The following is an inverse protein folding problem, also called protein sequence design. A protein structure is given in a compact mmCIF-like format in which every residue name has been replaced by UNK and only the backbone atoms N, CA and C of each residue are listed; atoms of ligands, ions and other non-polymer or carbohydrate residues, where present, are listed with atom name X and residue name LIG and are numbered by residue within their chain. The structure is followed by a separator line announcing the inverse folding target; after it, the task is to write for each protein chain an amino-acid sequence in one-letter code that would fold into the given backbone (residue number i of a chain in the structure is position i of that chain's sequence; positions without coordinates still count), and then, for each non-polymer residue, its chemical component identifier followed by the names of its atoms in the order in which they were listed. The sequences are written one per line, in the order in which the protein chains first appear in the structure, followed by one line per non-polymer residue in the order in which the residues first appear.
data_IF_711420982918
#
_entry.id   IF_711420982918
#
_cell.length_a   1.000
_cell.length_b   1.000
_cell.length_c   1.000
_cell.angle_alpha   90.00
_cell.angle_beta   90.00
_cell.angle_gamma   90.00
#
_symmetry.space_group_name_H-M   'P 1'
#
loop_
_entity.id
_entity.type
_entity.pdbx_description
1 polymer ?
#
# COMPACT_ATOMS: atom_id res chain seq x y z
N UNK A 1 -9.76 -8.53 3.98
CA UNK A 1 -9.10 -9.03 3.34
C UNK A 1 -8.08 -7.82 3.79
N UNK A 2 -6.78 -8.08 4.47
CA UNK A 2 -5.88 -7.44 5.25
C UNK A 2 -4.84 -6.42 4.29
N UNK A 3 -4.33 -5.29 4.89
CA UNK A 3 -3.44 -5.24 3.92
C UNK A 3 -2.22 -5.91 3.22
N UNK A 4 -2.05 -6.66 4.03
CA UNK A 4 -0.49 -7.88 3.21
C UNK A 4 -1.05 -8.42 2.46
N UNK A 5 -2.72 -8.91 2.47
CA UNK A 5 -3.06 -10.01 1.14
C UNK A 5 -3.33 -8.47 0.38
N UNK A 6 -3.48 -7.95 0.67
CA UNK A 6 -3.54 -6.99 -0.70
C UNK A 6 -2.27 -6.61 -0.96
N UNK A 7 -1.40 -5.95 -0.49
CA UNK A 7 -0.19 -5.68 -1.11
C UNK A 7 0.22 -7.45 -1.68
N UNK A 8 0.30 -8.41 -1.64
CA UNK A 8 1.04 -9.57 -1.74
C UNK A 8 0.17 -9.40 -3.30
N UNK A 9 -0.92 -9.62 -3.39
CA UNK A 9 -1.72 -9.65 -4.78
C UNK A 9 -0.94 -8.50 -5.72
N UNK A 10 -0.96 -7.01 -4.92
CA UNK A 10 -0.62 -6.23 -5.73
C UNK A 10 0.89 -6.32 -6.39
N UNK A 11 1.98 -6.95 -5.68
CA UNK A 11 2.85 -7.08 -5.84
C UNK A 11 3.22 -8.44 -6.64
N UNK A 12 2.50 -9.40 -6.77
CA UNK A 12 2.50 -10.71 -7.19
C UNK A 12 2.47 -10.60 -9.14
N UNK A 13 0.57 -10.21 -8.86
CA UNK A 13 -0.11 -10.55 -9.80
C UNK A 13 -0.30 -8.90 -10.76
N UNK A 14 0.20 -7.75 -10.13
CA UNK A 14 0.05 -6.68 -10.95
C UNK A 14 1.84 -5.97 -11.07
N UNK A 15 2.53 -6.12 -10.45
CA UNK A 15 3.96 -5.83 -10.65
C UNK A 15 4.84 -7.06 -11.08
N UNK A 16 4.56 -8.31 -11.02
CA UNK A 16 4.87 -9.44 -11.93
C UNK A 16 5.57 -10.15 -11.37
N UNK A 17 5.95 -9.85 -9.60
CA UNK A 17 6.91 -10.15 -8.59
C UNK A 17 6.80 -11.85 -8.81
N UNK A 18 8.15 -12.48 -8.46
CA UNK A 18 7.69 -13.71 -7.79
C UNK A 18 8.07 -13.88 -6.30
N UNK A 19 7.11 -14.91 -5.66
CA UNK A 19 7.20 -15.27 -4.21
C UNK A 19 8.02 -14.53 -3.46
N UNK A 20 9.20 -15.31 -3.78
CA UNK A 20 10.68 -15.08 -3.10
C UNK A 20 11.14 -13.70 -3.17
N UNK A 21 10.72 -12.37 -4.62
CA UNK A 21 10.55 -11.20 -4.48
C UNK A 21 9.89 -10.72 -3.50
N UNK A 22 8.46 -11.05 -3.68
CA UNK A 22 7.49 -10.44 -3.02
C UNK A 22 7.94 -10.83 -1.36
N UNK A 23 8.27 -11.63 -1.07
CA UNK A 23 8.89 -12.00 0.45
C UNK A 23 9.95 -11.42 0.96
N UNK A 24 10.76 -10.92 0.03
CA UNK A 24 12.04 -9.93 0.17
C UNK A 24 12.01 -8.49 0.59
N UNK A 25 10.46 -8.36 -0.38
CA UNK A 25 10.45 -6.91 -0.39
C UNK A 25 9.37 -6.54 0.53
N UNK A 26 8.45 -7.43 1.35
CA UNK A 26 7.77 -7.35 2.70
C UNK A 26 8.80 -7.66 3.74
N UNK A 27 9.54 -8.12 4.02
CA UNK A 27 10.54 -8.78 4.85
C UNK A 27 10.44 -9.56 5.63
N UNK A 28 9.33 -10.79 5.12
CA UNK A 28 9.07 -12.23 5.51
C UNK A 28 9.16 -13.36 5.12
N UNK A 29 9.37 -14.57 5.80
CA UNK A 29 9.64 -15.94 5.35
C UNK A 29 8.69 -16.04 4.20
N UNK A 30 9.55 -16.44 2.96
CA UNK A 30 8.58 -17.33 1.63
C UNK A 30 7.45 -17.89 2.45
N UNK A 31 7.53 -18.57 3.02
CA UNK A 31 6.24 -19.57 3.37
C UNK A 31 5.25 -18.92 3.78
N UNK A 32 5.17 -17.39 4.51
CA UNK A 32 4.45 -16.49 5.17
C UNK A 32 3.59 -15.80 4.01
N UNK A 33 4.73 -15.18 2.57
CA UNK A 33 4.03 -15.17 1.40
C UNK A 33 3.10 -15.97 0.82
N UNK A 34 3.39 -17.43 1.12
CA UNK A 34 2.52 -18.47 0.59
C UNK A 34 1.65 -18.63 0.89
N UNK A 35 1.27 -18.06 2.16
CA UNK A 35 0.02 -18.34 2.95
C UNK A 35 -0.85 -17.14 2.71
N UNK A 36 -0.06 -15.84 2.79
CA UNK A 36 -1.12 -14.21 2.64
C UNK A 36 -1.55 -14.92 1.29
N UNK A 37 -0.86 -15.19 0.03
CA UNK A 37 -1.02 -15.33 -1.39
C UNK A 37 -2.20 -16.11 -1.64
N UNK A 38 -2.25 -17.41 -1.00
CA UNK A 38 -3.34 -18.23 -1.41
C UNK A 38 -4.76 -17.79 -0.45
N UNK A 39 -4.37 -17.32 0.97
CA UNK A 39 -5.60 -16.39 1.68
C UNK A 39 -6.49 -15.34 0.52
N UNK A 40 -5.39 -14.70 0.10
CA UNK A 40 -5.63 -13.24 -0.38
C UNK A 40 -6.55 -13.59 -1.54
N UNK A 41 -6.03 -14.80 -2.73
CA UNK A 41 -6.67 -15.33 -3.49
C UNK A 41 -7.76 -16.07 -3.44
N UNK A 42 -8.05 -16.86 -2.22
CA UNK A 42 -9.66 -17.30 -2.15
C UNK A 42 -10.73 -15.81 -1.59
N UNK A 43 -10.02 -15.23 -0.91
CA UNK A 43 -11.26 -14.20 -0.75
C UNK A 43 -11.10 -13.36 -1.91
N UNK A 44 -10.56 -12.94 -2.78
CA UNK A 44 -10.55 -12.86 -4.28
C UNK A 44 -11.92 -13.09 -5.14
N UNK A 45 -11.22 -14.92 -5.30
CA UNK A 45 -12.48 -15.60 -6.07
C UNK A 45 -13.66 -15.57 -5.49
N UNK A 46 -14.20 -15.69 -4.02
CA UNK A 46 -15.09 -16.15 -3.35
C UNK A 46 -15.98 -14.40 -3.46
N UNK A 47 -15.36 -13.11 -3.35
CA UNK A 47 -16.27 -12.14 -3.74
C UNK A 47 -16.38 -11.99 -5.36
N UNK A 48 -15.65 -12.62 -6.02
CA UNK A 48 -15.92 -12.27 -7.61
C UNK A 48 -17.40 -13.15 -7.80
N UNK A 49 -17.06 -14.23 -7.70
CA UNK A 49 -18.36 -15.63 -7.68
C UNK A 49 -19.52 -15.43 -6.99
N UNK A 50 -19.25 -14.86 -5.97
CA UNK A 50 -20.38 -14.80 -4.37
C UNK A 50 -21.62 -13.68 -5.07
N UNK A 51 -20.47 -12.59 -5.42
CA UNK A 51 -20.80 -10.97 -5.30
C UNK A 51 -20.41 -10.57 -4.29
N UNK A 52 -19.74 -10.51 -3.37
CA UNK A 52 -19.68 -10.28 -1.56
C UNK A 52 -18.46 -9.18 -2.17
N UNK A 53 -19.11 -8.10 -1.67
CA UNK A 53 -18.53 -6.97 -1.49
C UNK A 53 -16.75 -7.43 -0.72
N UNK A 54 -15.70 -7.05 -1.38
CA UNK A 54 -14.54 -7.03 -1.01
C UNK A 54 -14.04 -6.14 -0.20
N UNK A 55 -14.43 -6.20 1.04
CA UNK A 55 -13.26 -5.02 2.47
C UNK A 55 -11.91 -5.57 2.53
N UNK A 56 -10.98 -4.58 2.46
CA UNK A 56 -9.63 -4.14 2.61
C UNK A 56 -9.71 -3.45 4.19
N UNK A 57 -8.96 -3.60 4.85
CA UNK A 57 -9.18 -3.44 6.79
C UNK A 57 -8.03 -3.59 6.82
N UNK A 58 -7.64 -3.32 8.18
CA UNK A 58 -6.79 -4.10 8.97
C UNK A 58 -5.45 -3.98 8.40
N UNK A 59 -4.24 -4.71 9.71
CA UNK A 59 -2.83 -4.60 8.98
C UNK A 59 -1.95 -3.35 9.88
N UNK A 60 -0.71 -4.09 9.65
CA UNK A 60 0.10 -2.30 10.50
C UNK A 60 0.55 -1.67 9.05
N UNK A 61 0.23 -0.67 8.94
CA UNK A 61 0.75 -0.15 7.67
C UNK A 61 1.53 1.08 8.12
N UNK A 62 2.86 1.56 7.84
CA UNK A 62 3.15 3.13 7.74
C UNK A 62 2.62 4.13 6.75
N UNK A 63 1.76 5.01 6.83
CA UNK A 63 1.39 5.79 5.96
C UNK A 63 2.89 7.45 5.90
N UNK A 64 3.69 7.41 4.88
CA UNK A 64 4.16 8.65 4.90
C UNK A 64 3.39 9.83 6.05
N UNK A 65 4.10 10.47 7.16
CA UNK A 65 3.58 11.62 7.21
C UNK A 65 4.09 12.42 6.98
N UNK A 66 4.75 12.62 5.96
CA UNK A 66 5.03 13.80 5.21
C UNK A 66 6.61 14.73 5.90
N UNK A 67 6.82 14.24 6.87
CA UNK A 67 7.95 15.04 7.94
C UNK A 67 9.15 14.37 7.67
N UNK A 68 9.78 13.38 6.45
CA UNK A 68 10.47 13.05 6.03
C UNK A 68 11.73 13.61 5.13
N UNK A 69 13.07 13.85 4.94
CA UNK A 69 13.84 14.80 4.21
C UNK A 69 13.74 14.62 3.15
N UNK A 70 13.04 13.40 2.30
CA UNK A 70 12.68 13.03 0.99
C UNK A 70 11.19 13.21 0.30
N UNK A 71 10.19 14.29 1.29
CA UNK A 71 8.91 14.52 0.58
C UNK A 71 9.09 15.74 0.06
N UNK A 72 10.16 16.64 -0.22
CA UNK A 72 10.44 17.40 -0.69
C UNK A 72 10.86 16.94 -2.84
N UNK A 73 11.17 15.95 -2.70
CA UNK A 73 11.40 15.34 -4.13
C UNK A 73 10.34 14.98 -5.72
N UNK A 74 9.74 16.23 -5.24
CA UNK A 74 8.45 15.85 -6.82
C UNK A 74 7.19 14.95 -6.65
N UNK A 75 7.41 14.22 -6.41
CA UNK A 75 7.23 12.17 -6.18
C UNK A 75 5.98 12.36 -5.12
N UNK A 76 5.66 13.33 -4.09
CA UNK A 76 4.68 12.49 -3.17
C UNK A 76 3.44 13.35 -3.97
N UNK A 77 2.37 12.83 -3.81
CA UNK A 77 0.57 13.04 -4.24
C UNK A 77 0.20 14.10 -3.49
N UNK A 78 0.68 14.08 -2.16
CA UNK A 78 0.09 15.34 -1.01
C UNK A 78 0.60 16.24 -1.71
N UNK A 79 1.72 17.17 -2.35
CA UNK A 79 2.04 17.90 -2.59
C UNK A 79 1.24 18.56 -3.89
N UNK A 80 1.54 17.88 -4.90
CA UNK A 80 1.02 17.84 -6.31
C UNK A 80 -0.46 19.09 -6.26
N UNK A 81 -0.85 19.30 -5.37
CA UNK A 81 -2.27 20.89 -5.35
C UNK A 81 -1.33 21.64 -4.74
N UNK A 82 -0.73 22.20 -5.71
CA UNK A 82 -0.17 23.74 -5.60
C UNK A 82 -1.12 24.93 -5.05
N UNK A 83 -1.53 25.06 -3.78
CA UNK A 83 -2.43 26.52 -3.62
C UNK A 83 -1.38 27.52 -3.01
N UNK A 84 -1.19 28.82 -4.00
CA UNK A 84 -0.28 29.40 -3.41
C UNK A 84 -0.93 30.82 -2.17
N UNK A 85 -0.51 30.78 -1.34
CA UNK A 85 -0.55 31.67 -0.34
C UNK A 85 1.12 32.68 0.14
N UNK A 86 0.98 33.81 0.44
CA UNK A 86 1.75 34.55 0.56
C UNK A 86 2.11 34.57 2.02
N UNK A 87 3.93 35.16 2.22
CA UNK A 87 3.98 35.16 3.72
C UNK A 87 3.83 36.73 3.98
N UNK A 88 2.89 37.20 4.61
CA UNK A 88 1.95 38.92 5.17
C UNK A 88 2.83 39.29 6.61
N UNK A 89 3.65 39.75 6.28
CA UNK A 89 3.65 40.70 7.59
C UNK A 89 2.82 41.52 8.19
N UNK A 90 2.55 41.16 9.62
CA UNK A 90 2.10 42.28 10.29
C UNK A 90 1.89 42.42 11.41
N UNK A 91 2.96 43.21 12.28
CA UNK A 91 3.05 43.31 13.57
C UNK A 91 2.46 42.77 14.59
N UNK A 92 3.44 42.90 15.72
CA UNK A 92 3.68 43.54 17.11
C UNK A 92 5.02 44.36 17.53
#
# INVERSE_FOLDING_TARGET
MTVDEYETVRLIDLEGMTQEECAEKMHVARTTIQSIYALARNKIADSLVNGKVLLIDGGDFKLCDGGGSRCGGGGCRRHRHGGNENPGNQNI
#
